data_IF_409466229995
#
_entry.id   IF_409466229995
#
_cell.length_a   1.000
_cell.length_b   1.000
_cell.length_c   1.000
_cell.angle_alpha   90.00
_cell.angle_beta   90.00
_cell.angle_gamma   90.00
#
_symmetry.space_group_name_H-M   'P 1'
#
loop_
_entity.id
_entity.type
_entity.pdbx_description
1 polymer ?
#
# COMPACT_ATOMS: atom_id res chain seq x y z
N UNK A 1 -16.44 8.15 -14.03
CA UNK A 1 -17.45 7.16 -13.27
C UNK A 1 -16.49 5.71 -13.29
N UNK A 2 -16.39 5.04 -14.22
CA UNK A 2 -15.49 3.72 -14.55
C UNK A 2 -14.17 4.19 -13.77
N UNK A 3 -13.60 5.32 -14.33
CA UNK A 3 -12.06 5.22 -14.42
C UNK A 3 -11.89 5.57 -12.75
N UNK A 4 -12.81 6.26 -12.13
CA UNK A 4 -12.82 6.29 -10.71
C UNK A 4 -12.76 4.88 -9.71
N UNK A 5 -13.89 4.18 -10.64
CA UNK A 5 -13.76 3.12 -9.82
C UNK A 5 -12.31 1.95 -9.57
N UNK A 6 -11.83 2.43 -10.91
CA UNK A 6 -10.64 1.22 -10.92
C UNK A 6 -9.55 1.62 -10.19
N UNK A 7 -9.60 3.61 -10.06
CA UNK A 7 -8.35 4.01 -9.27
C UNK A 7 -8.24 3.37 -7.92
N UNK A 8 -9.99 3.04 -7.48
CA UNK A 8 -10.12 2.35 -5.60
C UNK A 8 -9.45 0.84 -5.75
N UNK A 9 -9.28 0.50 -6.57
CA UNK A 9 -8.38 -0.47 -6.80
C UNK A 9 -7.19 -0.72 -6.43
N UNK A 10 -6.57 0.27 -6.48
CA UNK A 10 -4.92 0.54 -5.83
C UNK A 10 -4.68 -0.07 -4.30
N UNK A 11 -5.48 0.09 -3.82
CA UNK A 11 -5.19 -0.34 -2.46
C UNK A 11 -5.66 -2.00 -2.35
N UNK A 12 -6.96 -2.25 -3.37
CA UNK A 12 -7.34 -4.33 -3.07
C UNK A 12 -5.73 -4.64 -3.59
N UNK A 13 -5.12 -3.89 -4.83
CA UNK A 13 -3.64 -4.61 -5.21
C UNK A 13 -3.15 -4.87 -4.20
N UNK A 14 -2.90 -3.91 -3.10
CA UNK A 14 -1.46 -4.06 -2.26
C UNK A 14 -1.98 -4.98 -1.57
N UNK A 15 -3.28 -5.04 -0.74
CA UNK A 15 -3.64 -6.37 -0.14
C UNK A 15 -3.68 -7.36 -0.68
N UNK A 16 -3.78 -7.64 -1.84
CA UNK A 16 -3.64 -9.06 -2.34
C UNK A 16 -2.09 -9.65 -2.90
N UNK A 17 -1.37 -8.76 -3.25
CA UNK A 17 0.42 -8.56 -3.15
C UNK A 17 0.73 -8.94 -1.56
N UNK A 18 0.17 -8.18 -0.52
CA UNK A 18 0.99 -9.26 0.46
C UNK A 18 0.14 -10.11 0.98
N UNK A 19 -0.72 -10.34 0.80
CA UNK A 19 -1.08 -11.62 1.21
C UNK A 19 -1.13 -12.79 0.77
N UNK A 20 -0.17 -12.90 -0.84
CA UNK A 20 0.57 -13.70 -1.19
C UNK A 20 1.61 -14.11 -0.25
N UNK A 21 1.54 -15.37 -0.19
CA UNK A 21 2.60 -16.43 0.68
C UNK A 21 3.94 -17.04 -0.46
N UNK A 22 4.95 -17.08 0.33
CA UNK A 22 5.63 -17.96 -0.39
C UNK A 22 5.24 -19.06 -0.79
N UNK A 23 5.36 -19.72 -1.53
CA UNK A 23 5.30 -21.11 -2.25
C UNK A 23 5.79 -22.12 -0.90
N UNK A 24 5.08 -23.12 -0.59
CA UNK A 24 5.57 -24.76 -0.24
C UNK A 24 6.05 -24.57 0.72
N UNK A 25 5.57 -23.58 1.85
CA UNK A 25 6.11 -23.43 3.30
C UNK A 25 5.22 -24.01 4.27
N UNK A 26 5.35 -25.21 4.50
CA UNK A 26 4.44 -26.12 5.21
C UNK A 26 5.12 -25.65 7.09
N UNK A 27 5.91 -24.56 6.68
CA UNK A 27 6.07 -24.30 8.13
C UNK A 27 5.24 -23.98 9.61
N UNK A 28 5.49 -24.96 10.39
CA UNK A 28 4.82 -24.45 11.86
C UNK A 28 4.58 -23.50 12.06
N UNK A 29 6.01 -22.11 11.80
CA UNK A 29 6.11 -21.19 12.57
C UNK A 29 5.76 -19.76 12.01
N UNK A 30 4.57 -20.33 10.85
CA UNK A 30 4.06 -19.23 10.36
C UNK A 30 3.30 -18.56 11.52
N UNK A 31 3.57 -16.83 10.69
CA UNK A 31 3.01 -15.61 12.22
C UNK A 31 2.01 -15.04 11.47
N UNK A 32 1.52 -14.50 12.03
CA UNK A 32 0.24 -13.52 11.40
C UNK A 32 1.27 -12.28 11.46
N UNK A 33 0.51 -11.18 9.96
CA UNK A 33 1.22 -9.93 10.23
C UNK A 33 0.04 -9.16 9.66
N UNK A 34 -0.23 -8.25 9.93
CA UNK A 34 -0.95 -7.16 9.46
C UNK A 34 -0.85 -5.97 8.49
N UNK A 35 -0.88 -5.80 7.12
CA UNK A 35 -1.02 -4.70 7.02
C UNK A 35 -2.36 -3.50 6.88
N UNK A 36 -1.77 -2.30 7.08
CA UNK A 36 -2.47 -1.40 6.98
C UNK A 36 -2.08 -0.46 6.18
N UNK A 37 -2.97 0.18 5.18
CA UNK A 37 -2.97 1.46 4.27
C UNK A 37 -3.58 2.44 4.89
N UNK A 38 -2.62 3.97 4.66
CA UNK A 38 -3.62 5.29 4.67
C UNK A 38 -3.00 5.93 3.67
N UNK A 39 -3.63 7.00 3.32
CA UNK A 39 -3.80 8.18 2.17
C UNK A 39 -3.68 9.20 2.60
N UNK A 40 -2.17 10.16 2.71
CA UNK A 40 -2.52 11.61 2.78
C UNK A 40 -2.13 12.16 1.59
N UNK A 41 -3.36 13.60 1.06
CA UNK A 41 -2.99 13.69 0.22
C UNK A 41 -3.05 15.58 0.36
N UNK A 42 -1.53 15.95 0.08
CA UNK A 42 -1.18 17.44 0.15
C UNK A 42 -1.35 18.18 -0.71
N UNK A 43 -1.92 17.89 -2.33
CA UNK A 43 -2.24 18.81 -3.23
C UNK A 43 -2.95 17.71 -4.00
N UNK A 44 -4.69 17.94 -4.15
CA UNK A 44 -5.46 17.24 -4.95
C UNK A 44 -5.09 17.74 -6.17
N UNK A 45 -4.57 19.10 -6.95
CA UNK A 45 -4.58 19.20 -8.09
C UNK A 45 -5.57 18.78 -8.97
N UNK A 46 -6.31 18.12 -10.27
CA UNK A 46 -7.25 17.93 -10.96
C UNK A 46 -8.17 17.12 -10.27
N UNK A 47 -8.10 16.51 -8.78
CA UNK A 47 -8.86 15.53 -8.30
C UNK A 47 -10.46 16.39 -7.82
N UNK A 48 -11.61 16.12 -7.60
CA UNK A 48 -12.49 16.90 -6.98
C UNK A 48 -12.51 16.37 -5.21
N UNK A 49 -13.16 16.74 -4.52
CA UNK A 49 -13.50 16.68 -3.11
C UNK A 49 -13.75 14.98 -2.98
N UNK A 50 -14.84 15.52 -3.89
CA UNK A 50 -15.52 13.32 -3.67
C UNK A 50 -14.18 12.50 -3.34
N UNK A 51 -13.57 12.74 -4.61
CA UNK A 51 -12.69 11.50 -5.18
C UNK A 51 -11.41 11.41 -4.42
N UNK A 52 -11.22 12.72 -3.33
CA UNK A 52 -10.16 12.73 -2.41
C UNK A 52 -10.96 11.56 -1.40
N UNK A 53 -12.01 12.19 -1.03
CA UNK A 53 -12.70 11.57 -0.04
C UNK A 53 -12.32 10.03 0.25
N UNK A 54 -13.07 9.92 -1.25
CA UNK A 54 -13.16 8.26 -1.73
C UNK A 54 -12.06 7.12 -1.74
N UNK A 55 -10.48 7.93 -1.76
CA UNK A 55 -9.42 7.64 -2.43
C UNK A 55 -9.04 7.29 -0.78
N UNK A 56 -9.05 8.17 0.23
CA UNK A 56 -8.85 8.71 1.72
C UNK A 56 -10.01 6.96 2.56
N UNK A 57 -10.95 6.94 2.14
CA UNK A 57 -12.24 6.00 2.67
C UNK A 57 -11.49 4.61 2.59
N UNK A 58 -11.21 4.19 1.00
CA UNK A 58 -10.60 3.05 0.93
C UNK A 58 -9.22 2.80 1.22
N UNK A 59 -8.52 3.77 1.47
CA UNK A 59 -7.23 3.54 1.71
C UNK A 59 -7.25 3.22 3.38
N UNK A 60 -8.35 4.05 3.98
CA UNK A 60 -8.47 3.57 5.74
C UNK A 60 -9.12 2.09 5.81
N UNK A 61 -9.73 1.67 4.87
CA UNK A 61 -10.69 0.51 5.02
C UNK A 61 -9.78 -0.72 4.56
N UNK A 62 -8.56 -0.05 4.06
CA UNK A 62 -7.50 -1.12 3.31
C UNK A 62 -6.45 -2.13 4.46
N UNK A 63 -7.29 -3.19 4.80
CA UNK A 63 -6.44 -3.92 5.83
C UNK A 63 -6.52 -5.60 5.56
N UNK A 64 -5.06 -6.12 6.27
CA UNK A 64 -5.58 -7.09 5.77
C UNK A 64 -4.29 -8.12 6.68
N UNK A 65 -4.69 -9.63 6.72
CA UNK A 65 -4.18 -9.99 7.79
C UNK A 65 -3.37 -11.48 7.42
N UNK A 66 -2.43 -11.52 7.25
CA UNK A 66 -1.26 -12.97 5.97
C UNK A 66 -0.37 -13.62 7.11
N UNK A 67 -0.38 -14.84 6.80
CA UNK A 67 0.61 -15.65 7.64
C UNK A 67 2.32 -15.12 6.80
N UNK A 68 3.22 -15.34 7.73
CA UNK A 68 4.46 -15.43 6.75
C UNK A 68 5.43 -15.95 7.66
N UNK A 69 6.32 -16.66 6.98
CA UNK A 69 7.40 -17.73 8.37
C UNK A 69 7.96 -16.51 8.85
N UNK A 70 8.35 -15.63 8.10
CA UNK A 70 9.76 -14.63 9.38
C UNK A 70 8.99 -13.13 9.14
N UNK A 71 10.06 -12.02 9.71
CA UNK A 71 9.99 -10.93 9.56
C UNK A 71 10.39 -10.79 8.35
N UNK A 72 11.50 -11.11 7.50
CA UNK A 72 11.87 -10.81 6.26
C UNK A 72 11.15 -11.04 5.63
N UNK A 73 10.51 -11.67 5.90
CA UNK A 73 9.10 -12.39 4.35
C UNK A 73 8.29 -11.80 4.52
N UNK A 74 7.49 -11.12 5.75
CA UNK A 74 6.55 -10.03 5.98
C UNK A 74 7.13 -8.57 5.43
N UNK A 75 8.08 -8.43 5.47
CA UNK A 75 8.99 -7.20 4.69
C UNK A 75 8.91 -7.40 3.46
N UNK A 76 8.89 -8.16 2.82
CA UNK A 76 9.01 -8.29 0.91
C UNK A 76 7.82 -8.41 0.59
N UNK A 77 7.04 -8.92 1.59
CA UNK A 77 5.61 -9.04 1.04
C UNK A 77 5.23 -7.71 1.28
N UNK A 78 5.66 -6.43 2.07
CA UNK A 78 4.90 -5.51 2.24
C UNK A 78 5.58 -4.73 0.87
N UNK A 79 6.66 -5.11 1.03
CA UNK A 79 7.66 -4.19 -0.42
C UNK A 79 6.44 -4.38 -1.80
N UNK A 80 6.21 -5.47 -2.37
CA UNK A 80 5.59 -6.18 -3.08
C UNK A 80 3.74 -5.57 -2.76
N UNK A 81 3.80 -4.86 -2.17
CA UNK A 81 2.27 -4.20 -1.81
C UNK A 81 2.69 -3.11 -2.52
N UNK A 82 3.95 -1.75 -1.94
CA UNK A 82 4.08 -0.98 -2.28
C UNK A 82 4.32 -0.98 -3.67
N UNK A 83 5.13 -1.85 -3.99
CA UNK A 83 5.16 -2.09 -5.76
C UNK A 83 4.04 -2.21 -6.45
N UNK A 84 2.97 -2.96 -6.09
CA UNK A 84 1.89 -2.75 -6.82
C UNK A 84 1.22 -1.96 -6.44
N UNK A 85 1.25 -0.74 -5.41
CA UNK A 85 0.74 0.53 -6.13
C UNK A 85 1.20 1.22 -6.60
N UNK A 86 2.71 1.31 -6.40
CA UNK A 86 3.57 1.88 -7.48
C UNK A 86 2.93 2.01 -8.90
N UNK A 87 2.87 0.20 -9.56
CA UNK A 87 2.61 -0.06 -10.70
C UNK A 87 1.20 0.85 -10.84
N UNK A 88 -0.24 0.40 -9.93
CA UNK A 88 -1.10 1.06 -10.26
C UNK A 88 -0.99 2.57 -10.65
N UNK A 89 -0.61 3.28 -9.64
CA UNK A 89 -0.48 4.66 -10.14
C UNK A 89 0.42 5.25 -11.05
N UNK A 90 1.37 4.54 -12.08
CA UNK A 90 1.28 4.23 -13.38
C UNK A 90 0.28 4.43 -14.24
N UNK A 91 -0.57 3.62 -13.98
CA UNK A 91 -1.62 3.56 -15.16
C UNK A 91 -2.41 5.04 -14.92
N UNK A 92 -2.52 5.00 -14.21
CA UNK A 92 -3.65 5.88 -13.81
C UNK A 92 -3.15 7.55 -13.85
N UNK A 93 -1.83 7.52 -14.00
CA UNK A 93 -0.79 9.37 -14.36
C UNK A 93 -2.03 10.21 -14.58
N UNK A 94 -2.77 9.92 -16.20
CA UNK A 94 -3.58 10.96 -16.66
C UNK A 94 -4.54 11.07 -15.71
N UNK A 95 -5.14 10.25 -14.95
CA UNK A 95 -6.24 11.14 -13.68
C UNK A 95 -5.53 12.40 -12.52
N UNK A 96 -4.41 11.23 -12.66
CA UNK A 96 -4.18 12.16 -10.89
C UNK A 96 -3.50 13.51 -11.51
N UNK A 97 -3.18 13.92 -12.52
CA UNK A 97 -1.85 14.81 -12.96
C UNK A 97 -1.12 15.34 -12.46
N UNK A 98 -1.74 16.82 -11.63
CA UNK A 98 -0.50 17.44 -10.95
C UNK A 98 -0.85 17.44 -9.58
N UNK A 99 -1.65 16.45 -8.88
CA UNK A 99 -2.15 15.92 -7.54
C UNK A 99 -0.50 15.20 -6.87
N UNK A 100 -0.80 16.05 -5.58
CA UNK A 100 0.58 14.79 -4.76
C UNK A 100 -0.22 14.44 -3.45
N UNK A 101 0.03 12.81 -3.44
CA UNK A 101 -0.42 12.06 -1.99
C UNK A 101 0.97 11.17 -2.15
N UNK A 102 1.16 10.77 -0.72
CA UNK A 102 1.50 9.61 -0.07
C UNK A 102 0.57 8.08 0.30
N UNK A 103 0.94 7.31 -0.02
CA UNK A 103 0.54 5.97 0.77
C UNK A 103 1.06 5.57 1.44
N UNK A 104 1.24 5.36 2.38
CA UNK A 104 1.93 4.65 3.52
C UNK A 104 1.24 3.76 3.95
N UNK A 105 2.27 2.53 3.92
CA UNK A 105 2.02 0.96 3.98
C UNK A 105 2.32 0.44 5.63
N UNK A 106 2.14 0.27 6.31
CA UNK A 106 2.83 -0.61 7.89
C UNK A 106 2.33 -2.06 7.94
N UNK A 107 3.20 -2.41 7.88
CA UNK A 107 3.16 -4.31 8.70
C UNK A 107 3.33 -4.22 9.65
N UNK A 108 2.58 -5.04 10.35
CA UNK A 108 2.75 -4.88 12.01
C UNK A 108 2.80 -6.43 12.28
N UNK A 109 2.96 -7.07 13.15
CA UNK A 109 3.68 -8.35 13.55
C UNK A 109 2.03 -8.24 14.60
N UNK A 110 1.42 -9.41 14.13
CA UNK A 110 0.03 -9.11 15.45
C UNK A 110 0.38 -9.57 16.26
N UNK A 111 1.50 -10.34 16.72
CA UNK A 111 1.81 -11.12 18.16
C UNK A 111 2.76 -9.91 19.10
N UNK A 112 2.18 -9.60 20.31
CA UNK A 112 2.91 -8.39 20.40
C UNK A 112 2.76 -7.20 19.97
N UNK A 113 1.90 -6.91 18.88
CA UNK A 113 1.70 -5.54 18.13
C UNK A 113 3.52 -4.94 17.59
N UNK A 114 3.97 -5.71 17.12
CA UNK A 114 5.10 -5.04 17.08
C UNK A 114 5.46 -4.12 15.39
N UNK A 115 5.87 -2.96 14.95
CA UNK A 115 6.00 -2.60 13.84
C UNK A 115 7.03 -3.25 13.23
N UNK A 116 6.74 -3.67 11.76
CA UNK A 116 8.15 -4.71 11.26
C UNK A 116 8.98 -3.67 10.04
N UNK A 117 7.78 -3.01 9.37
CA UNK A 117 8.26 -2.34 8.69
C UNK A 117 7.30 -1.27 7.84
N UNK A 118 7.62 -0.36 7.32
CA UNK A 118 6.51 0.76 6.64
C UNK A 118 7.10 1.30 5.32
N UNK A 119 6.33 1.21 4.46
CA UNK A 119 6.60 1.90 3.29
C UNK A 119 5.82 2.72 2.97
N UNK A 120 5.96 3.64 2.05
CA UNK A 120 5.64 4.84 1.18
C UNK A 120 5.68 4.94 0.06
N UNK A 121 4.66 5.14 -0.43
CA UNK A 121 4.69 5.64 -2.06
C UNK A 121 3.99 6.57 -2.53
N UNK A 122 4.69 7.51 -2.82
CA UNK A 122 5.33 9.27 -3.05
C UNK A 122 4.34 9.41 -4.83
N UNK A 123 3.28 10.12 -5.01
CA UNK A 123 2.86 10.34 -6.19
C UNK A 123 3.23 11.98 -6.12
N UNK A 124 3.64 12.53 -6.70
CA UNK A 124 4.20 14.04 -7.08
C UNK A 124 4.23 14.33 -8.20
N UNK A 125 2.73 14.68 -9.08
CA UNK A 125 2.61 15.34 -10.28
C UNK A 125 3.51 14.52 -11.03
N UNK A 126 2.95 13.54 -10.89
CA UNK A 126 3.27 12.23 -12.58
C UNK A 126 4.88 11.44 -11.96
N UNK A 127 5.54 12.23 -10.80
CA UNK A 127 6.59 11.07 -10.09
C UNK A 127 6.08 10.29 -9.02
N UNK A 128 6.52 8.90 -9.22
CA UNK A 128 6.35 8.08 -8.20
C UNK A 128 7.51 7.45 -7.86
N UNK A 129 7.58 7.09 -6.33
CA UNK A 129 9.09 7.31 -5.74
C UNK A 129 8.18 6.45 -4.45
N UNK A 130 8.81 5.09 -4.41
CA UNK A 130 8.99 4.17 -3.39
C UNK A 130 9.68 3.61 -2.03
N UNK A 131 9.90 4.41 -1.27
CA UNK A 131 10.96 3.38 -0.38
C UNK A 131 10.38 3.44 1.37
N UNK A 132 11.09 2.97 1.99
CA UNK A 132 10.56 2.56 3.15
C UNK A 132 11.37 3.38 4.47
N UNK A 133 10.78 2.78 5.62
CA UNK A 133 11.69 3.60 7.16
C UNK A 133 12.93 3.16 7.20
N UNK A 134 13.32 2.20 6.70
CA UNK A 134 14.63 2.05 7.19
C UNK A 134 15.95 2.81 6.23
N UNK A 135 15.18 3.05 5.28
CA UNK A 135 15.98 3.77 3.81
C UNK A 135 15.84 4.94 4.19
N UNK A 136 14.55 5.55 4.42
CA UNK A 136 14.06 6.65 4.71
C UNK A 136 15.27 7.88 4.98
N UNK A 137 16.05 8.74 4.12
CA UNK A 137 16.67 9.83 4.71
C UNK A 137 15.93 11.26 4.55
#
# INVERSE_FOLDING_TARGET
>A
MKKFQSMMAVVLVALMAFAVQSCGSDDDNNQQYKLTVTLDITDKGPLTDAQCDAMRSDAQKGSTVADHPTDASAETATMRAAQAISEALVLYKDTYGSAKFTYTLVCTKVSGNKQIITYYVEYNAGSINTYNNKNAK
#
